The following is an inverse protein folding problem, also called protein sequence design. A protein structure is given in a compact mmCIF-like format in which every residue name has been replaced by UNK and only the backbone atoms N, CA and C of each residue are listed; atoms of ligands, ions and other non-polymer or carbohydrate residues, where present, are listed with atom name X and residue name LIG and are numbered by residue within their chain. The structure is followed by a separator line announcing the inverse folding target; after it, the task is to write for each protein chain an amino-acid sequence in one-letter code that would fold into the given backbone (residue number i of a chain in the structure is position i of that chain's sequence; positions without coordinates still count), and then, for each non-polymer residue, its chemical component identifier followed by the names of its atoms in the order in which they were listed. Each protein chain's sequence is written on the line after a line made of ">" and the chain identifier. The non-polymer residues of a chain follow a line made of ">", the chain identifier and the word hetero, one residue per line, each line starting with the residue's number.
data_IF_685510547450
#
_entry.id   IF_685510547450
#
_cell.length_a   1.000
_cell.length_b   1.000
_cell.length_c   1.000
_cell.angle_alpha   90.00
_cell.angle_beta   90.00
_cell.angle_gamma   90.00
#
_symmetry.space_group_name_H-M   'P 1'
#
loop_
_entity.id
_entity.type
_entity.pdbx_description
1 polymer ?
#
# COMPACT_ATOMS: atom_id res chain seq x y z
N UNK A 1 -3.63 20.89 -2.66
CA UNK A 1 -3.40 21.21 -1.64
C UNK A 1 -2.03 19.54 -1.46
N UNK A 2 -1.13 19.91 -0.96
CA UNK A 2 -0.47 19.21 -0.18
C UNK A 2 -0.58 18.00 0.52
N UNK A 3 -0.91 17.09 0.59
CA UNK A 3 -1.06 15.93 1.37
C UNK A 3 0.16 15.04 1.98
N UNK A 4 0.00 14.64 3.17
CA UNK A 4 0.66 13.96 4.23
C UNK A 4 0.21 12.39 3.94
N UNK A 5 1.54 11.80 3.31
CA UNK A 5 1.11 10.25 2.45
C UNK A 5 2.62 9.61 3.67
N UNK A 6 1.37 8.40 4.37
CA UNK A 6 2.59 7.52 4.96
C UNK A 6 2.86 6.24 4.22
N UNK A 7 3.88 5.66 3.94
CA UNK A 7 3.88 4.54 3.14
C UNK A 7 4.15 3.17 4.15
N UNK A 8 3.34 2.10 3.92
CA UNK A 8 3.65 0.53 4.45
C UNK A 8 4.24 -0.26 3.54
N UNK A 9 5.56 -0.77 3.77
CA UNK A 9 5.94 -1.91 3.06
C UNK A 9 7.16 -2.62 3.90
N UNK A 10 7.35 -3.75 2.68
CA UNK A 10 8.24 -4.69 3.63
C UNK A 10 9.59 -4.09 3.30
N UNK A 11 10.62 -3.38 4.07
CA UNK A 11 12.40 -3.38 3.64
C UNK A 11 12.77 -3.64 2.85
N UNK A 12 13.48 -5.09 3.03
CA UNK A 12 13.89 -6.08 2.81
C UNK A 12 13.53 -7.04 1.62
N UNK A 13 12.22 -6.64 0.94
CA UNK A 13 11.52 -7.48 -0.19
C UNK A 13 12.70 -7.40 -1.72
N UNK A 14 13.26 -8.05 -1.83
CA UNK A 14 14.04 -8.00 -2.89
C UNK A 14 13.25 -8.71 -4.38
N UNK A 15 12.01 -9.05 -3.73
CA UNK A 15 10.82 -9.87 -5.09
C UNK A 15 10.47 -8.80 -5.96
N UNK A 16 11.33 -7.63 -6.39
CA UNK A 16 10.69 -6.59 -6.98
C UNK A 16 11.88 -6.55 -8.64
N UNK A 17 11.59 -5.64 -9.77
CA UNK A 17 12.04 -5.25 -10.81
C UNK A 17 13.22 -4.98 -10.72
N UNK A 18 14.56 -4.79 -10.66
CA UNK A 18 15.49 -4.31 -11.22
C UNK A 18 15.63 -3.38 -11.30
N UNK A 19 15.77 -2.08 -10.53
CA UNK A 19 16.13 -0.68 -11.28
C UNK A 19 17.34 -0.24 -11.05
N UNK A 20 18.19 -1.02 -10.86
CA UNK A 20 19.80 -1.02 -11.66
C UNK A 20 20.34 0.20 -10.49
N UNK A 21 20.17 -0.21 -9.23
CA UNK A 21 20.81 0.84 -8.40
C UNK A 21 22.08 0.90 -7.57
N UNK A 22 23.03 1.81 -7.72
CA UNK A 22 24.46 1.59 -7.44
C UNK A 22 24.51 2.51 -5.93
N UNK A 23 24.85 1.60 -4.97
CA UNK A 23 25.01 2.45 -3.40
C UNK A 23 26.96 2.58 -3.49
N UNK A 24 27.43 3.48 -2.53
CA UNK A 24 29.15 3.43 -2.46
C UNK A 24 29.09 2.01 -1.11
N UNK A 25 30.60 1.19 -1.48
CA UNK A 25 30.98 0.94 -0.77
C UNK A 25 31.39 1.39 0.64
N UNK A 26 31.58 0.67 2.16
CA UNK A 26 33.31 1.09 2.49
C UNK A 26 33.94 1.71 2.40
N UNK A 27 34.59 1.38 0.97
CA UNK A 27 35.58 1.98 0.19
C UNK A 27 35.10 3.12 -0.87
N UNK A 28 34.26 3.89 -0.67
CA UNK A 28 33.37 4.69 -1.41
C UNK A 28 33.62 4.56 -2.91
N UNK A 29 33.07 3.00 -3.30
CA UNK A 29 33.35 2.64 -4.94
C UNK A 29 31.44 2.47 -4.87
N UNK A 30 31.37 3.00 -5.77
CA UNK A 30 30.02 2.57 -6.55
C UNK A 30 29.64 0.95 -7.10
N UNK A 31 28.96 0.24 -6.42
CA UNK A 31 28.39 -0.77 -6.53
C UNK A 31 27.35 -1.40 -6.58
N UNK A 32 26.80 -2.20 -7.61
CA UNK A 32 25.47 -2.61 -7.84
C UNK A 32 24.89 -3.61 -6.96
N UNK A 33 24.18 -2.91 -6.03
CA UNK A 33 23.07 -3.66 -4.88
C UNK A 33 21.89 -4.24 -5.65
N UNK A 34 21.10 -5.25 -4.79
CA UNK A 34 20.26 -5.62 -5.06
C UNK A 34 18.85 -4.87 -4.68
N UNK A 35 18.04 -4.56 -5.83
CA UNK A 35 16.96 -3.92 -5.90
C UNK A 35 16.10 -4.45 -5.05
N UNK A 36 15.07 -3.51 -3.47
CA UNK A 36 14.62 -4.12 -2.88
C UNK A 36 13.42 -2.90 -2.54
N UNK A 37 12.27 -3.77 -2.11
CA UNK A 37 11.13 -2.53 -1.80
C UNK A 37 11.56 -0.89 -1.34
N UNK A 38 12.40 -1.30 -0.45
CA UNK A 38 12.80 0.34 -0.37
C UNK A 38 13.33 1.36 -1.35
N UNK A 39 14.03 0.81 -2.39
CA UNK A 39 14.36 1.65 -3.54
C UNK A 39 12.86 2.36 -4.05
N UNK A 40 11.96 1.37 -4.23
CA UNK A 40 10.99 1.93 -4.73
C UNK A 40 10.31 3.00 -3.97
N UNK A 41 10.60 3.12 -2.46
CA UNK A 41 10.03 4.08 -1.66
C UNK A 41 10.61 5.00 -1.96
N UNK A 42 12.47 5.04 -2.17
CA UNK A 42 13.54 6.25 -2.92
C UNK A 42 12.07 6.75 -3.78
N UNK A 43 12.08 6.33 -5.04
CA UNK A 43 11.14 6.46 -6.46
C UNK A 43 10.06 7.44 -5.90
N UNK A 44 9.69 6.75 -5.41
CA UNK A 44 8.17 7.01 -4.67
C UNK A 44 8.08 8.42 -3.61
N UNK A 45 9.45 8.71 -2.85
CA UNK A 45 9.36 9.88 -2.07
C UNK A 45 9.54 11.37 -2.92
N UNK A 46 10.24 10.66 -4.43
CA UNK A 46 11.15 12.14 -5.09
C UNK A 46 9.38 12.20 -5.92
N UNK A 47 8.67 11.13 -6.33
CA UNK A 47 7.60 11.42 -7.00
C UNK A 47 6.47 12.22 -6.36
N UNK A 48 5.88 11.95 -4.84
CA UNK A 48 5.85 12.52 -4.23
C UNK A 48 5.80 14.05 -4.31
N UNK A 49 7.50 14.52 -3.60
CA UNK A 49 7.95 15.47 -3.54
C UNK A 49 7.28 16.28 -4.52
N UNK A 50 8.13 15.91 -6.00
CA UNK A 50 7.46 16.72 -7.26
C UNK A 50 6.01 17.10 -7.26
N UNK A 51 5.12 16.11 -6.82
CA UNK A 51 3.73 16.41 -6.64
C UNK A 51 2.84 17.50 -5.38
N UNK A 52 4.12 18.14 -5.00
CA UNK A 52 3.93 18.92 -3.42
C UNK A 52 3.03 18.18 -2.29
N UNK A 53 3.73 17.33 -2.43
CA UNK A 53 3.03 16.41 -1.30
C UNK A 53 4.19 15.65 -0.33
N UNK A 54 3.42 15.60 0.81
CA UNK A 54 4.57 15.34 2.18
C UNK A 54 5.09 13.95 2.30
N UNK A 55 5.86 13.40 2.23
CA UNK A 55 5.94 12.17 2.19
C UNK A 55 6.24 11.75 4.01
N UNK A 56 5.70 10.49 4.70
CA UNK A 56 5.90 10.69 5.90
C UNK A 56 6.40 9.18 6.14
N UNK A 57 7.11 8.47 5.61
CA UNK A 57 8.00 7.54 5.52
C UNK A 57 9.27 7.31 6.80
N UNK A 58 9.55 6.60 6.89
CA UNK A 58 10.74 6.21 7.75
C UNK A 58 11.95 6.86 7.17
N UNK A 59 13.01 7.08 8.43
CA UNK A 59 14.16 8.35 8.21
C UNK A 59 15.42 6.94 8.09
N UNK A 60 16.06 7.16 6.87
CA UNK A 60 17.17 5.86 6.42
C UNK A 60 18.06 5.68 8.32
N UNK A 61 17.83 4.29 8.48
CA UNK A 61 18.02 3.72 9.31
C UNK A 61 17.31 3.42 11.20
N UNK A 62 15.62 3.52 11.08
CA UNK A 62 15.10 3.62 11.30
C UNK A 62 13.93 2.26 10.76
N UNK A 63 15.09 1.02 10.57
CA UNK A 63 14.70 -0.26 10.03
C UNK A 63 14.06 -1.05 11.61
N UNK A 64 12.98 -1.05 10.94
CA UNK A 64 11.49 -1.51 12.07
C UNK A 64 11.75 -3.18 12.23
N UNK A 65 12.52 -3.81 12.23
CA UNK A 65 12.66 -5.33 12.00
C UNK A 65 12.09 -5.72 12.88
N UNK A 66 12.76 -4.92 14.48
CA UNK A 66 12.38 -5.50 15.91
C UNK A 66 11.20 -4.79 16.15
N UNK A 67 9.60 -6.01 15.99
CA UNK A 67 8.56 -5.10 16.70
C UNK A 67 8.30 -4.97 18.34
N UNK A 68 9.65 -4.97 19.04
CA UNK A 68 9.87 -5.11 20.40
C UNK A 68 9.73 -3.53 21.09
N UNK A 69 10.60 -2.54 20.49
CA UNK A 69 10.80 -1.18 20.71
C UNK A 69 9.53 0.05 20.74
N UNK A 70 8.87 -0.05 22.07
CA UNK A 70 7.22 0.69 22.28
C UNK A 70 7.64 2.12 21.75
N UNK A 71 9.00 3.02 21.63
CA UNK A 71 8.87 4.08 21.44
C UNK A 71 9.01 3.87 19.85
N UNK A 72 9.75 3.20 19.21
CA UNK A 72 9.49 3.10 17.57
C UNK A 72 7.92 3.32 17.18
N UNK A 73 7.05 1.99 17.76
CA UNK A 73 5.65 2.01 17.86
C UNK A 73 5.03 3.14 18.03
N UNK A 74 5.07 4.12 18.73
CA UNK A 74 4.95 5.73 18.84
C UNK A 74 4.97 6.29 18.09
N UNK A 75 6.40 6.54 17.19
CA UNK A 75 6.89 7.22 16.32
C UNK A 75 6.21 7.16 15.30
N UNK A 76 5.81 5.81 14.76
CA UNK A 76 4.88 5.78 13.61
C UNK A 76 3.80 5.69 13.60
N UNK A 77 3.03 5.36 14.87
CA UNK A 77 1.70 5.85 15.16
C UNK A 77 1.15 7.66 14.91
N UNK A 78 2.47 8.57 15.90
CA UNK A 78 2.39 9.99 15.09
C UNK A 78 2.29 10.40 13.73
N UNK A 79 3.39 9.38 12.68
CA UNK A 79 3.78 9.73 11.59
C UNK A 79 2.52 9.44 10.70
N UNK A 80 1.69 8.32 11.22
CA UNK A 80 0.67 7.48 10.53
C UNK A 80 -0.90 8.58 10.90
N UNK A 81 -0.85 9.06 12.36
CA UNK A 81 -1.80 9.51 12.82
C UNK A 81 -1.89 11.52 11.81
N UNK A 82 -0.67 11.84 11.97
CA UNK A 82 -0.38 12.92 10.94
C UNK A 82 -0.68 13.39 9.48
N UNK A 83 -0.96 11.43 9.07
CA UNK A 83 -1.08 11.17 7.46
C UNK A 83 -2.46 11.15 6.95
N UNK A 84 -2.81 11.51 5.74
CA UNK A 84 -4.43 11.40 4.91
C UNK A 84 -4.68 10.64 4.33
N UNK A 85 -3.49 9.86 3.88
CA UNK A 85 -3.44 8.79 3.19
C UNK A 85 -2.43 7.50 2.99
N UNK A 86 -2.51 6.10 3.57
CA UNK A 86 -1.61 5.21 3.17
C UNK A 86 -1.50 4.61 2.19
N UNK A 87 -0.16 4.64 1.55
CA UNK A 87 0.10 3.70 0.32
C UNK A 87 0.59 2.51 1.27
N UNK A 88 0.14 1.50 0.46
CA UNK A 88 0.78 0.32 0.97
C UNK A 88 1.37 -0.35 -0.42
N UNK A 89 2.65 -0.82 -0.23
CA UNK A 89 3.59 -1.04 -1.64
C UNK A 89 3.30 -2.69 -1.55
N UNK A 90 2.40 -3.24 -2.22
CA UNK A 90 2.43 -4.75 -2.57
C UNK A 90 3.30 -5.47 -3.58
N UNK A 91 4.46 -5.99 -2.81
CA UNK A 91 5.96 -6.62 -3.10
C UNK A 91 5.38 -8.30 -3.05
N UNK A 92 5.63 -9.23 -4.34
CA UNK A 92 5.68 -10.37 -3.96
C UNK A 92 6.02 -11.22 -2.80
N UNK A 93 7.06 -10.45 -2.28
CA UNK A 93 8.05 -10.94 -0.79
C UNK A 93 7.02 -10.53 0.32
N UNK A 94 6.00 -9.63 0.14
CA UNK A 94 5.71 -9.04 1.13
C UNK A 94 5.56 -9.73 2.66
N UNK A 95 4.57 -10.68 2.45
CA UNK A 95 4.48 -11.69 3.66
C UNK A 95 5.44 -12.44 4.03
N UNK A 96 5.78 -12.88 5.33
CA UNK A 96 6.56 -13.70 5.84
C UNK A 96 5.53 -15.16 6.61
N UNK A 97 6.33 -16.17 6.89
CA UNK A 97 5.39 -17.47 7.58
C UNK A 97 4.80 -16.82 8.69
N UNK A 98 5.13 -16.31 9.37
CA UNK A 98 4.45 -15.58 11.02
C UNK A 98 3.07 -15.07 10.48
N UNK A 99 2.51 -15.07 11.98
CA UNK A 99 1.24 -14.42 11.42
C UNK A 99 1.42 -13.45 11.54
N UNK A 100 0.29 -12.85 10.58
CA UNK A 100 0.18 -11.57 10.02
C UNK A 100 0.01 -10.44 11.16
N UNK A 101 -0.79 -10.86 12.50
CA UNK A 101 -0.64 -10.28 13.73
C UNK A 101 0.90 -9.71 14.08
N UNK A 102 1.83 -10.78 13.69
CA UNK A 102 3.31 -10.31 14.15
C UNK A 102 4.07 -9.71 12.85
N UNK A 103 3.23 -9.71 12.14
CA UNK A 103 3.83 -8.65 10.48
C UNK A 103 3.67 -7.34 11.21
N UNK A 104 4.68 -6.09 10.31
CA UNK A 104 4.01 -4.77 10.78
C UNK A 104 3.72 -4.34 9.60
N UNK A 105 3.25 -4.52 8.15
CA UNK A 105 2.06 -4.08 7.57
C UNK A 105 0.62 -4.20 7.59
N UNK A 106 0.47 -5.28 7.99
CA UNK A 106 -1.24 -5.32 8.73
C UNK A 106 -1.29 -4.31 10.08
N UNK A 107 -0.83 -4.22 11.02
CA UNK A 107 -0.77 -3.37 12.05
C UNK A 107 -0.76 -1.71 11.70
N UNK A 108 -0.05 -1.43 10.36
CA UNK A 108 0.40 0.04 10.15
C UNK A 108 -1.39 0.47 9.37
N UNK A 109 -1.32 -0.78 8.85
CA UNK A 109 -2.77 -0.37 8.02
C UNK A 109 -4.26 -0.33 8.64
N UNK A 110 -4.06 -1.44 10.06
CA UNK A 110 -5.16 -1.09 11.41
C UNK A 110 -5.34 0.11 11.42
N UNK A 111 -3.75 0.82 11.76
CA UNK A 111 -3.86 1.61 12.06
C UNK A 111 -4.39 3.06 11.64
N UNK A 112 -3.92 3.26 10.32
CA UNK A 112 -4.48 3.95 9.44
C UNK A 112 -5.90 3.63 9.08
N UNK A 113 -6.86 2.55 9.34
CA UNK A 113 -8.26 2.44 8.98
C UNK A 113 -8.40 3.12 10.69
N UNK A 114 -8.43 3.30 11.45
CA UNK A 114 -8.89 3.53 12.82
C UNK A 114 -8.96 4.99 13.08
N UNK A 115 -9.47 5.75 13.41
CA UNK A 115 -9.58 6.94 13.86
C UNK A 115 -9.74 6.94 15.64
N UNK A 116 -8.78 8.01 16.01
CA UNK A 116 -7.71 7.49 17.66
C UNK A 116 -8.29 9.44 17.86
N UNK A 117 -8.69 9.45 19.38
CA UNK A 117 -8.78 10.72 19.68
C UNK A 117 -7.20 11.58 20.64
N UNK A 118 -6.65 11.85 20.14
CA UNK A 118 -5.72 12.80 20.83
C UNK A 118 -5.83 14.13 21.00
N UNK A 119 -5.15 14.28 22.48
CA UNK A 119 -5.21 15.98 22.79
C UNK A 119 -6.60 16.73 22.50
N UNK A 120 -7.41 16.36 22.39
CA UNK A 120 -9.00 16.79 22.31
C UNK A 120 -9.22 16.79 20.81
N UNK A 121 -8.79 16.57 19.66
CA UNK A 121 -8.81 16.39 18.55
C UNK A 121 -9.12 14.93 18.10
N UNK A 122 -9.51 14.35 16.98
CA UNK A 122 -9.97 13.08 16.78
C UNK A 122 -9.36 12.94 15.26
N UNK A 123 -8.34 11.98 15.01
CA UNK A 123 -8.27 11.79 13.44
C UNK A 123 -9.50 11.14 12.65
N UNK A 124 -8.80 11.45 11.26
CA UNK A 124 -9.88 10.63 10.43
C UNK A 124 -9.21 9.15 9.55
N UNK A 125 -9.78 8.19 9.53
CA UNK A 125 -9.11 7.07 9.36
C UNK A 125 -8.59 7.84 7.33
N UNK A 126 -7.47 7.17 7.24
CA UNK A 126 -7.07 7.40 6.39
C UNK A 126 -7.44 6.64 4.74
N UNK A 127 -7.22 7.37 3.88
CA UNK A 127 -7.64 7.18 2.60
C UNK A 127 -6.50 5.89 2.29
N UNK A 128 -6.43 4.97 1.92
CA UNK A 128 -5.66 3.70 1.67
C UNK A 128 -5.60 3.24 0.29
N UNK A 129 -4.67 3.23 -0.97
CA UNK A 129 -4.37 2.80 -2.00
C UNK A 129 -3.21 1.62 -1.46
N UNK A 130 -3.25 0.43 -2.24
CA UNK A 130 -2.53 -0.51 -2.77
C UNK A 130 -1.53 -0.44 -3.90
N UNK A 131 -0.46 0.01 -3.92
CA UNK A 131 0.36 -0.06 -5.31
C UNK A 131 1.33 -0.98 -5.57
N UNK A 132 1.23 -1.61 -6.64
CA UNK A 132 1.72 -3.38 -7.21
C UNK A 132 2.86 -2.81 -7.08
N UNK A 133 3.67 -3.20 -6.60
CA UNK A 133 5.04 -3.23 -7.43
C UNK A 133 5.38 -4.54 -8.74
N UNK A 134 6.18 -4.13 -9.79
CA UNK A 134 6.57 -5.29 -10.58
C UNK A 134 7.34 -6.43 -10.03
N UNK A 135 6.95 -7.57 -10.36
CA UNK A 135 8.35 -8.88 -9.84
C UNK A 135 9.12 -8.89 -10.75
N UNK A 136 10.36 -9.52 -10.35
CA UNK A 136 11.81 -9.43 -10.99
C UNK A 136 11.67 -9.66 -12.58
N UNK A 137 10.71 -10.22 -12.82
CA UNK A 137 10.80 -10.37 -14.33
C UNK A 137 9.71 -8.72 -15.00
N UNK A 138 9.54 -7.72 -14.01
CA UNK A 138 8.87 -7.17 -14.56
C UNK A 138 7.02 -6.97 -14.91
N UNK A 139 6.60 -8.18 -14.37
CA UNK A 139 5.45 -8.90 -14.04
C UNK A 139 4.44 -8.45 -12.97
N UNK A 140 2.96 -8.34 -12.96
CA UNK A 140 2.01 -8.12 -11.55
C UNK A 140 0.98 -9.11 -11.58
N UNK A 141 1.46 -10.26 -12.42
CA UNK A 141 0.58 -11.41 -12.50
C UNK A 141 0.13 -12.04 -11.33
N UNK A 142 1.25 -11.83 -10.30
CA UNK A 142 0.96 -12.48 -8.76
C UNK A 142 0.00 -12.25 -8.22
N UNK A 143 -0.64 -10.39 -8.57
CA UNK A 143 -1.60 -10.01 -7.83
C UNK A 143 -2.81 -9.41 -8.67
N UNK A 144 -1.88 -8.50 -10.05
CA UNK A 144 -3.55 -8.33 -11.19
C UNK A 144 -2.88 -9.16 -12.36
N UNK A 145 -4.16 -9.75 -12.92
CA UNK A 145 -4.18 -9.91 -14.31
C UNK A 145 -5.29 -9.60 -15.31
N UNK A 146 -5.20 -9.56 -16.13
CA UNK A 146 -6.42 -9.78 -17.13
C UNK A 146 -7.05 -10.33 -17.72
N UNK A 147 -8.30 -10.46 -17.27
CA UNK A 147 -9.54 -11.55 -18.23
C UNK A 147 -9.74 -11.26 -19.07
N UNK A 148 -9.47 -11.95 -20.31
CA UNK A 148 -9.47 -11.34 -21.87
C UNK A 148 -10.98 -12.37 -22.22
N UNK A 149 -11.69 -12.93 -21.15
CA UNK A 149 -13.14 -13.37 -21.54
C UNK A 149 -14.00 -12.32 -20.93
N UNK A 150 -13.75 -11.36 -19.72
CA UNK A 150 -15.02 -10.71 -19.29
C UNK A 150 -14.22 -9.29 -19.26
N UNK A 151 -13.05 -9.08 -20.11
CA UNK A 151 -12.62 -8.11 -20.70
C UNK A 151 -12.56 -7.16 -19.23
N UNK A 152 -12.10 -7.64 -18.16
CA UNK A 152 -11.93 -6.96 -17.05
C UNK A 152 -10.17 -7.34 -16.54
N UNK A 153 -10.01 -6.46 -15.23
CA UNK A 153 -8.94 -7.18 -14.45
C UNK A 153 -9.22 -8.03 -13.48
N UNK A 154 -8.02 -8.92 -13.13
CA UNK A 154 -9.00 -9.98 -12.36
C UNK A 154 -7.49 -9.91 -10.67
N UNK A 155 -7.98 -9.37 -9.67
CA UNK A 155 -7.30 -8.95 -8.38
C UNK A 155 -7.34 -10.42 -7.69
N UNK A 156 -5.68 -11.19 -7.17
CA UNK A 156 -5.68 -12.15 -6.80
C UNK A 156 -5.84 -11.82 -5.08
N UNK A 157 -6.93 -11.63 -4.34
CA UNK A 157 -7.16 -10.89 -3.09
C UNK A 157 -6.30 -11.90 -2.41
N UNK A 158 -6.41 -13.15 -2.29
CA UNK A 158 -5.88 -14.55 -1.26
C UNK A 158 -4.31 -14.10 -1.22
N UNK A 159 -3.52 -13.24 -1.77
CA UNK A 159 -2.63 -12.78 -1.60
C UNK A 159 -2.12 -11.76 -0.89
N UNK A 160 -2.82 -11.23 -0.64
CA UNK A 160 -2.74 -9.88 0.38
C UNK A 160 -3.01 -10.60 1.17
N UNK A 161 -2.61 -9.38 2.64
CA UNK A 161 -2.90 -9.81 3.99
C UNK A 161 -4.31 -9.64 4.59
N UNK A 162 -4.87 -10.42 5.15
CA UNK A 162 -6.51 -10.46 5.43
C UNK A 162 -6.40 -8.91 5.77
N UNK A 163 -6.14 -8.03 6.45
CA UNK A 163 -6.65 -6.58 6.16
C UNK A 163 -6.89 -6.20 5.42
N UNK A 164 -5.96 -6.36 4.28
CA UNK A 164 -6.31 -5.64 2.63
C UNK A 164 -7.55 -6.92 1.73
N UNK A 165 -7.72 -7.55 2.21
CA UNK A 165 -8.07 -8.81 1.11
C UNK A 165 -9.55 -8.59 1.50
N UNK A 166 -9.95 -8.49 3.33
CA UNK A 166 -11.09 -8.42 3.27
C UNK A 166 -11.86 -6.38 3.43
N UNK A 167 -10.85 -5.52 3.29
CA UNK A 167 -11.13 -4.49 2.30
C UNK A 167 -11.35 -4.10 0.62
N UNK A 168 -11.32 -5.56 0.59
CA UNK A 168 -11.63 -5.42 -1.13
C UNK A 168 -12.83 -5.86 -1.72
N UNK A 169 -13.22 -5.31 -2.51
CA UNK A 169 -14.55 -5.94 -2.70
C UNK A 169 -15.75 -5.80 -1.56
N UNK A 170 -15.64 -4.48 -1.10
CA UNK A 170 -16.53 -4.65 -0.12
C UNK A 170 -17.38 -3.64 0.18
N UNK A 171 -17.60 -3.23 -0.84
CA UNK A 171 -19.11 -1.61 -0.93
C UNK A 171 -20.12 -2.57 -0.68
N UNK A 172 -20.87 -1.89 0.08
CA UNK A 172 -22.23 -2.39 0.87
C UNK A 172 -23.59 -2.75 -0.38
N UNK A 173 -23.26 -1.77 -1.32
CA UNK A 173 -24.45 -2.52 -2.59
C UNK A 173 -23.65 -2.42 -3.53
N UNK A 174 -22.89 -3.36 -4.08
CA UNK A 174 -22.07 -3.75 -5.51
C UNK A 174 -22.84 -3.97 -6.71
N UNK A 175 -22.38 -3.04 -7.85
CA UNK A 175 -23.10 -3.18 -9.06
C UNK A 175 -22.41 -4.34 -9.82
N UNK A 176 -22.76 -5.51 -10.37
CA UNK A 176 -22.24 -6.49 -10.66
C UNK A 176 -23.01 -7.10 -11.74
N UNK A 177 -21.76 -8.19 -12.74
CA UNK A 177 -22.74 -9.10 -13.65
C UNK A 177 -21.94 -10.21 -13.84
N UNK A 178 -22.85 -11.20 -14.03
CA UNK A 178 -22.04 -12.10 -14.29
C UNK A 178 -21.68 -12.92 -15.70
N UNK A 179 -20.30 -13.03 -15.87
CA UNK A 179 -19.45 -13.06 -17.13
C UNK A 179 -19.77 -14.14 -17.64
N UNK A 180 -19.40 -14.47 -18.76
CA UNK A 180 -19.73 -15.94 -19.47
C UNK A 180 -19.13 -17.29 -18.94
N UNK A 181 -17.82 -16.76 -18.12
CA UNK A 181 -16.77 -18.13 -17.47
C UNK A 181 -17.98 -18.01 -16.24
N UNK A 182 -18.79 -17.53 -15.75
CA UNK A 182 -19.32 -16.98 -14.29
C UNK A 182 -19.31 -16.85 -13.39
N UNK A 183 -18.07 -15.84 -13.69
CA UNK A 183 -17.00 -15.07 -12.43
C UNK A 183 -18.09 -13.77 -12.62
N UNK A 184 -18.22 -13.65 -11.30
CA UNK A 184 -18.75 -12.02 -10.82
C UNK A 184 -18.15 -10.95 -11.34
N UNK A 185 -18.27 -10.17 -12.08
CA UNK A 185 -17.52 -8.75 -12.49
C UNK A 185 -18.02 -7.76 -11.84
N UNK A 186 -17.47 -6.77 -11.27
CA UNK A 186 -17.85 -5.67 -10.12
C UNK A 186 -16.97 -4.33 -10.81
N UNK A 187 -18.11 -3.42 -10.64
CA UNK A 187 -17.99 -2.11 -11.76
C UNK A 187 -17.86 -0.88 -10.67
N UNK A 188 -17.38 -0.05 -11.13
CA UNK A 188 -17.19 1.55 -10.27
C UNK A 188 -16.24 0.89 -9.05
N UNK A 189 -16.20 1.92 -7.99
CA UNK A 189 -15.54 1.86 -6.78
C UNK A 189 -15.66 0.48 -5.89
N UNK A 190 -16.05 -0.38 -6.08
CA UNK A 190 -16.26 -1.53 -5.61
C UNK A 190 -15.25 -2.22 -4.06
N UNK A 191 -14.09 -1.70 -4.32
CA UNK A 191 -13.11 -1.40 -2.76
C UNK A 191 -12.69 -0.53 -2.93
N UNK A 192 -13.05 -0.39 -1.01
CA UNK A 192 -12.49 0.69 -0.26
C UNK A 192 -11.29 1.09 -0.81
N UNK A 193 -10.22 -0.11 -1.14
CA UNK A 193 -8.87 -0.16 -1.07
C UNK A 193 -8.39 -0.40 -2.53
N UNK A 194 -8.23 0.84 -3.44
CA UNK A 194 -7.84 0.78 -5.06
C UNK A 194 -6.74 0.25 -4.85
N UNK A 195 -6.86 -1.00 -5.84
CA UNK A 195 -5.28 -1.38 -6.57
C UNK A 195 -4.85 -0.87 -7.49
N UNK A 196 -3.67 -0.70 -7.78
CA UNK A 196 -2.79 -0.05 -9.13
C UNK A 196 -1.58 -0.31 -9.52
N UNK A 197 -1.23 -0.67 -10.41
CA UNK A 197 0.38 -0.87 -10.97
C UNK A 197 0.91 0.05 -10.62
N UNK A 198 2.24 -0.27 -10.35
CA UNK A 198 3.50 0.62 -10.40
C UNK A 198 3.74 1.86 -11.44
N UNK A 199 3.83 1.44 -12.40
CA UNK A 199 4.09 2.33 -13.79
C UNK A 199 2.59 2.74 -13.84
N UNK A 200 1.23 2.75 -13.60
CA UNK A 200 0.14 3.49 -13.70
C UNK A 200 0.06 4.28 -12.46
N UNK A 201 0.58 4.31 -11.16
CA UNK A 201 0.86 4.82 -10.64
C UNK A 201 1.63 6.02 -10.54
N UNK A 202 2.97 5.41 -11.03
CA UNK A 202 4.01 6.81 -11.77
C UNK A 202 3.51 7.77 -12.32
N UNK A 203 2.67 7.24 -13.33
CA UNK A 203 2.63 8.31 -14.75
C UNK A 203 1.34 9.36 -14.32
N UNK A 204 0.04 9.00 -13.17
CA UNK A 204 -0.87 9.74 -12.96
C UNK A 204 -1.32 9.40 -10.87
N UNK A 205 0.04 10.16 -10.32
CA UNK A 205 -0.05 9.68 -8.86
C UNK A 205 -1.39 10.44 -7.88
N UNK A 206 -1.29 12.13 -8.55
CA UNK A 206 -2.12 12.46 -7.86
C UNK A 206 -3.84 11.76 -8.20
N UNK A 207 -3.89 11.71 -9.13
CA UNK A 207 -5.23 10.96 -9.38
C UNK A 207 -5.81 9.63 -8.74
N UNK A 208 -4.77 9.00 -8.80
CA UNK A 208 -4.67 7.79 -7.37
C UNK A 208 -4.71 8.33 -6.13
N UNK A 209 -4.11 9.22 -5.48
CA UNK A 209 -4.19 9.97 -4.52
C UNK A 209 -5.57 10.90 -4.19
N UNK A 210 -6.24 11.15 -4.98
CA UNK A 210 -7.37 11.78 -4.93
C UNK A 210 -8.25 10.82 -4.62
N UNK A 211 -8.72 9.75 -5.42
CA UNK A 211 -9.07 8.78 -5.44
C UNK A 211 -9.43 7.73 -4.21
N UNK A 212 -8.10 7.88 -3.38
CA UNK A 212 -8.06 7.37 -1.82
C UNK A 212 -8.67 8.23 -1.25
N UNK A 213 -8.62 9.32 -1.21
CA UNK A 213 -9.66 10.91 -0.39
C UNK A 213 -10.62 10.54 -0.79
N UNK A 214 -11.19 10.89 -2.19
CA UNK A 214 -12.64 9.81 -2.15
C UNK A 214 -13.52 9.04 -1.40
N UNK A 215 -12.78 7.87 -1.69
CA UNK A 215 -13.19 6.49 -1.16
C UNK A 215 -13.40 6.71 0.90
N UNK A 216 -11.60 7.32 1.02
CA UNK A 216 -12.12 7.80 2.56
C UNK A 216 -13.25 8.57 3.08
N UNK A 217 -13.30 10.11 2.05
CA UNK A 217 -14.71 10.49 2.26
C UNK A 217 -16.01 9.65 2.24
N UNK A 218 -16.39 8.55 1.20
CA UNK A 218 -17.32 7.71 1.31
C UNK A 218 -17.36 6.48 2.08
N UNK A 219 -16.48 6.57 2.96
CA UNK A 219 -16.13 4.84 3.65
C UNK A 219 -17.21 4.25 4.56
N UNK A 220 -18.51 5.30 4.75
CA UNK A 220 -19.90 4.49 5.33
C UNK A 220 -20.43 4.10 4.50
N UNK A 221 -20.06 3.74 3.20
CA UNK A 221 -20.52 3.22 1.61
C UNK A 221 -19.75 1.39 1.93
N UNK A 222 -19.27 1.85 2.25
CA UNK A 222 -18.17 -0.04 2.82
C UNK A 222 -18.01 -0.83 4.33
N UNK A 223 -18.59 -1.99 4.18
CA UNK A 223 -17.90 -2.82 4.97
C UNK A 223 -16.34 -2.75 5.31
N UNK A 224 -16.26 -1.52 5.97
CA UNK A 224 -14.19 -1.92 6.36
C UNK A 224 -14.14 -2.54 7.52
N UNK A 225 -13.22 -3.23 7.27
CA UNK A 225 -12.07 -4.48 8.17
C UNK A 225 -11.15 -3.30 8.77
N UNK A 226 -11.23 -3.12 10.34
CA UNK A 226 -9.77 -2.24 10.99
C UNK A 226 -9.28 -3.25 11.95
N UNK A 227 -9.63 -4.62 12.09
CA UNK A 227 -8.40 -5.02 12.62
C UNK A 227 -7.60 -6.34 12.08
N UNK A 228 -6.78 -7.19 12.83
CA UNK A 228 -5.69 -7.97 12.35
C UNK A 228 -6.38 -9.14 13.34
N UNK A 229 -6.88 -10.05 12.06
CA UNK A 229 -7.26 -11.62 13.04
C UNK A 229 -5.63 -12.14 12.88
#
# INVERSE_FOLDING_TARGET
>A
MGRKVFVSYKYGDTQVQDLNVYEENWFGQKVKVQTKARHYVNELSEILDNEDHIFKGEDDGQSLADFSDEYIASALRDKIYDSSITIVLISKGMKTYEAEKDQWIPWEISYSLKEYTRGGRTSLSNGIIAVVLPDQWGGYEYYITQDSVCSCRSLNTPFLFQILKDNMFNIKIPNTEICTNGSTVYYGDSCYVQSVKWEDFKSTPNYYLNKAIELRDNKDDYNITKTVK
#
